data_IF_555186177086
#
_entry.id   IF_555186177086
#
_cell.length_a   1.000
_cell.length_b   1.000
_cell.length_c   1.000
_cell.angle_alpha   90.00
_cell.angle_beta   90.00
_cell.angle_gamma   90.00
#
_symmetry.space_group_name_H-M   'P 1'
#
loop_
_entity.id
_entity.type
_entity.pdbx_description
1 polymer ?
#
# COMPACT_ATOMS: atom_id res chain seq x y z
N UNK A 1 -1.21 -25.29 4.60
CA UNK A 1 -0.39 -24.53 5.35
C UNK A 1 0.89 -25.46 5.93
N UNK A 2 2.44 -23.82 5.52
CA UNK A 2 3.79 -24.43 5.99
C UNK A 2 3.77 -24.89 7.48
N UNK A 3 3.05 -24.76 8.55
CA UNK A 3 3.14 -24.07 9.80
C UNK A 3 3.53 -23.30 10.05
N UNK A 4 3.04 -23.15 12.05
CA UNK A 4 3.50 -21.88 12.63
C UNK A 4 4.89 -21.98 13.46
N UNK A 5 6.12 -21.44 13.19
CA UNK A 5 7.65 -21.07 13.81
C UNK A 5 7.27 -20.59 15.36
N UNK A 6 6.87 -21.86 16.32
CA UNK A 6 6.63 -21.59 17.87
C UNK A 6 7.88 -20.87 18.38
N UNK A 7 9.42 -20.43 17.89
CA UNK A 7 10.19 -19.70 18.41
C UNK A 7 9.87 -18.12 17.97
N UNK A 8 9.52 -17.98 16.60
CA UNK A 8 9.00 -16.75 16.58
C UNK A 8 8.19 -16.24 17.11
N UNK A 9 7.01 -16.69 17.59
CA UNK A 9 6.41 -16.45 18.07
C UNK A 9 6.70 -16.30 19.77
N UNK A 10 7.63 -16.85 20.36
CA UNK A 10 8.14 -16.11 21.78
C UNK A 10 8.98 -15.48 21.70
N UNK A 11 9.56 -14.86 20.47
CA UNK A 11 10.25 -13.64 20.31
C UNK A 11 9.19 -12.75 20.99
N UNK A 12 8.12 -12.60 19.84
CA UNK A 12 7.23 -11.32 19.78
C UNK A 12 6.26 -11.40 20.86
N UNK A 13 6.44 -12.21 21.65
CA UNK A 13 5.69 -12.93 23.07
C UNK A 13 6.28 -11.73 23.71
N UNK A 14 7.98 -12.31 24.28
CA UNK A 14 8.86 -11.97 25.21
C UNK A 14 8.68 -9.75 24.65
N UNK A 15 8.99 -9.93 23.17
CA UNK A 15 8.79 -8.00 23.26
C UNK A 15 7.91 -7.41 23.51
N UNK A 16 6.57 -7.92 23.41
CA UNK A 16 4.87 -7.70 23.88
C UNK A 16 5.07 -7.25 25.43
N UNK A 17 5.18 -8.55 26.15
CA UNK A 17 4.80 -8.60 27.47
C UNK A 17 6.48 -7.13 27.96
N UNK A 18 7.52 -7.34 27.56
CA UNK A 18 8.35 -6.44 28.17
C UNK A 18 8.29 -4.77 27.94
N UNK A 19 7.65 -4.66 26.57
CA UNK A 19 7.30 -2.98 26.14
C UNK A 19 5.88 -3.00 27.42
N UNK A 20 4.92 -4.19 27.32
CA UNK A 20 3.82 -3.84 28.42
C UNK A 20 4.47 -3.35 30.03
N UNK A 21 5.43 -4.34 30.46
CA UNK A 21 6.36 -4.34 31.87
C UNK A 21 6.99 -2.82 31.99
N UNK A 22 7.45 -1.88 30.76
CA UNK A 22 7.59 -0.57 30.71
C UNK A 22 6.40 0.23 30.60
N UNK A 23 5.58 0.16 30.36
CA UNK A 23 4.14 0.89 30.53
C UNK A 23 4.15 0.74 28.73
N UNK A 24 4.88 1.12 28.08
CA UNK A 24 5.04 1.15 26.25
C UNK A 24 3.69 0.34 25.71
N UNK A 25 3.01 1.12 25.08
CA UNK A 25 2.10 0.42 24.56
C UNK A 25 2.55 0.57 22.55
N UNK A 26 2.66 -1.06 22.36
CA UNK A 26 2.99 -1.69 21.17
C UNK A 26 1.37 -1.26 19.75
N UNK A 27 2.51 -0.37 19.33
CA UNK A 27 1.51 -0.23 17.42
C UNK A 27 2.36 -1.80 16.78
N UNK A 28 1.41 -2.65 16.30
CA UNK A 28 1.75 -3.19 15.57
C UNK A 28 1.90 -3.50 14.08
N UNK A 29 2.64 -3.12 13.32
CA UNK A 29 2.71 -3.35 11.78
C UNK A 29 2.83 -5.14 11.37
N UNK A 30 1.45 -5.50 11.11
CA UNK A 30 1.76 -7.02 10.50
C UNK A 30 2.19 -7.13 9.12
N UNK A 31 2.41 -6.15 8.04
CA UNK A 31 3.71 -6.24 7.05
C UNK A 31 4.23 -4.60 6.70
N UNK A 32 5.47 -4.70 6.70
CA UNK A 32 6.40 -4.22 6.51
C UNK A 32 7.70 -4.51 5.49
N UNK A 33 7.39 -4.70 3.85
CA UNK A 33 7.60 -5.05 2.56
C UNK A 33 8.50 -6.39 2.71
N UNK A 34 8.64 -7.29 4.19
CA UNK A 34 9.01 -8.48 4.49
C UNK A 34 8.32 -10.05 3.44
N UNK A 35 7.73 -10.06 2.59
CA UNK A 35 6.69 -11.34 1.94
C UNK A 35 7.81 -12.33 2.13
N UNK A 36 7.46 -13.48 2.76
CA UNK A 36 8.19 -14.84 2.25
C UNK A 36 8.19 -14.78 0.99
N UNK A 37 9.31 -15.45 0.65
CA UNK A 37 10.08 -15.58 -0.51
C UNK A 37 9.16 -17.25 -1.38
N UNK A 38 8.78 -17.95 -0.03
CA UNK A 38 7.94 -18.95 -0.71
C UNK A 38 6.58 -18.72 -1.28
N UNK A 39 6.00 -17.39 -1.09
CA UNK A 39 5.02 -17.11 -1.83
C UNK A 39 5.22 -15.93 -2.78
N UNK A 40 6.55 -15.62 -2.60
CA UNK A 40 6.77 -14.90 -4.04
C UNK A 40 7.08 -16.08 -5.61
N UNK A 41 7.44 -16.93 -4.77
CA UNK A 41 8.01 -18.42 -5.61
C UNK A 41 6.70 -18.90 -6.53
N UNK A 42 6.07 -19.34 -5.65
CA UNK A 42 4.95 -19.75 -5.92
C UNK A 42 3.84 -19.22 -6.75
N UNK A 43 3.86 -17.63 -6.37
CA UNK A 43 2.76 -17.29 -7.26
C UNK A 43 2.95 -15.58 -7.56
N UNK A 44 3.89 -15.24 -7.47
CA UNK A 44 4.02 -13.97 -7.75
C UNK A 44 3.86 -13.23 -6.53
N UNK A 45 3.92 -13.10 -5.26
CA UNK A 45 3.23 -13.09 -4.09
C UNK A 45 2.47 -11.65 -4.53
N UNK A 46 2.26 -10.44 -4.83
CA UNK A 46 1.34 -9.46 -4.63
C UNK A 46 0.98 -9.29 -6.03
N UNK A 47 1.32 -9.96 -7.31
CA UNK A 47 0.95 -9.87 -9.02
C UNK A 47 -0.38 -10.84 -8.60
N UNK A 48 -0.54 -11.84 -7.68
CA UNK A 48 -1.42 -12.65 -7.90
C UNK A 48 -2.58 -12.65 -6.62
N UNK A 49 -3.91 -12.38 -7.06
CA UNK A 49 -4.99 -12.37 -5.78
C UNK A 49 -5.44 -13.47 -5.02
N UNK A 50 -4.11 -14.40 -4.62
CA UNK A 50 -4.43 -15.96 -4.30
C UNK A 50 -3.47 -14.85 -2.50
N UNK A 51 -2.39 -13.93 -2.54
CA UNK A 51 -2.04 -13.46 -1.89
C UNK A 51 -2.98 -12.97 -0.61
N UNK A 52 -4.09 -12.34 -1.10
CA UNK A 52 -5.18 -11.74 -0.04
C UNK A 52 -5.97 -12.89 0.81
N UNK A 53 -5.87 -14.03 0.37
CA UNK A 53 -5.89 -14.99 1.87
C UNK A 53 -5.07 -15.66 2.43
N UNK A 54 -3.54 -15.54 1.93
CA UNK A 54 -2.68 -15.74 2.91
C UNK A 54 -2.32 -14.92 3.60
N UNK A 55 -2.25 -13.60 3.27
CA UNK A 55 -2.42 -12.09 4.33
C UNK A 55 -3.44 -12.35 5.19
N UNK A 56 -4.87 -12.65 4.89
CA UNK A 56 -5.85 -12.78 6.07
C UNK A 56 -5.92 -14.14 6.96
N UNK A 57 -5.10 -14.68 6.96
CA UNK A 57 -4.67 -16.30 7.09
C UNK A 57 -3.47 -15.74 8.24
N UNK A 58 -2.11 -14.98 7.47
CA UNK A 58 -1.78 -14.28 8.74
C UNK A 58 -1.93 -13.89 9.74
N UNK A 59 -2.46 -12.37 9.23
CA UNK A 59 -3.26 -11.39 10.38
C UNK A 59 -4.01 -12.39 11.59
N UNK A 60 -4.93 -13.32 10.86
CA UNK A 60 -5.92 -13.74 11.67
C UNK A 60 -4.74 -14.75 13.08
N UNK A 61 -4.12 -15.55 12.53
CA UNK A 61 -2.41 -16.05 13.42
C UNK A 61 -2.42 -14.50 14.15
N UNK A 62 -1.89 -13.53 13.73
CA UNK A 62 -1.47 -12.62 14.83
C UNK A 62 -2.32 -12.04 15.91
N UNK A 63 -3.34 -11.71 15.33
CA UNK A 63 -4.53 -11.74 16.36
C UNK A 63 -4.87 -12.78 17.30
N UNK A 64 -5.14 -13.58 17.20
CA UNK A 64 -4.54 -15.05 17.70
C UNK A 64 -3.89 -15.14 19.11
N UNK A 65 -2.36 -14.71 18.24
CA UNK A 65 -1.65 -15.00 19.25
C UNK A 65 -1.56 -13.65 20.05
N UNK A 66 -1.72 -12.92 19.85
CA UNK A 66 -0.77 -11.38 20.19
C UNK A 66 -1.81 -10.04 20.96
N UNK A 67 -3.35 -10.63 19.76
CA UNK A 67 -4.51 -9.37 19.92
C UNK A 67 -5.03 -9.05 21.59
N UNK A 68 -4.78 -10.24 22.67
CA UNK A 68 -4.69 -10.20 24.24
C UNK A 68 -4.28 -8.98 24.37
N UNK A 69 -2.76 -9.00 23.88
CA UNK A 69 -1.97 -7.24 24.64
C UNK A 69 -2.02 -6.21 23.67
N UNK A 70 -1.68 -6.99 22.03
CA UNK A 70 -1.75 -5.68 21.02
C UNK A 70 -2.73 -5.24 21.24
N UNK A 71 -2.99 -3.65 21.08
CA UNK A 71 -4.84 -2.94 20.81
C UNK A 71 -4.85 -2.13 19.93
N UNK A 72 -3.40 -1.88 18.96
CA UNK A 72 -2.77 -0.77 17.75
C UNK A 72 -2.26 -1.74 16.77
N UNK A 73 -3.18 -1.95 15.91
CA UNK A 73 -3.10 -2.99 14.49
C UNK A 73 -2.59 -2.20 13.73
N UNK A 74 -1.21 -2.25 12.70
CA UNK A 74 -1.45 -1.56 11.18
C UNK A 74 -1.08 -2.55 10.14
N UNK A 75 -1.97 -2.54 9.46
CA UNK A 75 -1.94 -3.76 8.42
C UNK A 75 -0.89 -3.78 7.62
N UNK A 76 -0.81 -2.90 6.44
CA UNK A 76 0.30 -2.79 5.44
C UNK A 76 1.07 -0.90 6.06
N UNK A 77 2.14 -1.31 5.86
CA UNK A 77 3.30 -0.37 5.57
C UNK A 77 3.59 0.42 4.18
N UNK A 78 2.97 1.43 3.57
CA UNK A 78 3.27 2.28 3.06
C UNK A 78 2.97 1.02 1.66
N UNK A 79 1.98 0.54 1.55
CA UNK A 79 1.47 0.20 -0.11
C UNK A 79 1.95 1.18 -1.34
N UNK A 80 1.91 2.29 -1.26
CA UNK A 80 2.83 2.93 -2.16
C UNK A 80 4.24 2.65 -2.42
N UNK A 81 5.41 2.84 -1.76
CA UNK A 81 6.07 2.12 -1.55
C UNK A 81 6.49 1.03 -2.29
N UNK A 82 6.18 0.16 -1.31
CA UNK A 82 6.01 -1.57 -2.32
C UNK A 82 5.38 -1.06 -3.58
N UNK A 83 4.74 -1.14 -4.04
CA UNK A 83 4.15 -1.25 -4.82
C UNK A 83 4.94 -0.38 -6.25
N UNK A 84 5.21 0.63 -6.24
CA UNK A 84 6.32 1.54 -6.99
C UNK A 84 7.88 1.49 -7.19
N UNK A 85 8.02 1.20 -5.82
CA UNK A 85 9.45 0.84 -5.50
C UNK A 85 9.76 -0.59 -5.75
N UNK A 86 8.91 -1.45 -5.91
CA UNK A 86 8.95 -2.87 -6.28
C UNK A 86 8.94 -3.17 -7.57
N UNK A 87 7.54 -2.63 -7.89
CA UNK A 87 7.06 -2.63 -9.36
C UNK A 87 7.05 -2.20 -10.74
N UNK A 88 7.60 -0.93 -10.37
CA UNK A 88 7.68 -0.01 -11.35
C UNK A 88 9.37 0.69 -11.91
N UNK A 89 10.14 1.00 -10.32
CA UNK A 89 11.33 1.18 -10.37
C UNK A 89 12.69 0.08 -10.59
N UNK A 90 11.81 -0.80 -9.47
CA UNK A 90 12.74 -2.12 -9.98
C UNK A 90 13.43 -2.03 -8.07
N UNK A 91 13.68 -0.79 -7.90
CA UNK A 91 15.00 -0.49 -6.81
C UNK A 91 14.35 -1.12 -5.44
N UNK A 92 13.10 -1.37 -4.73
CA UNK A 92 13.26 -2.62 -3.93
C UNK A 92 12.95 -3.84 -4.25
N UNK A 93 12.51 -4.82 -3.28
CA UNK A 93 12.13 -6.07 -3.65
C UNK A 93 10.62 -6.43 -3.97
N UNK A 94 10.59 -6.97 -5.19
CA UNK A 94 11.18 -7.90 -5.59
C UNK A 94 11.73 -7.45 -7.15
N UNK A 95 11.90 -6.11 -7.20
CA UNK A 95 12.87 -5.67 -7.93
C UNK A 95 12.46 -5.79 -9.42
N UNK A 96 10.96 -5.88 -9.55
CA UNK A 96 10.55 -5.87 -10.85
C UNK A 96 10.37 -4.39 -11.72
N UNK A 97 10.88 -3.97 -13.05
CA UNK A 97 10.43 -3.10 -13.64
C UNK A 97 10.59 -3.39 -15.22
N UNK A 98 10.49 -2.73 -16.16
CA UNK A 98 10.34 -2.76 -17.38
C UNK A 98 11.52 -2.35 -17.83
N UNK A 99 12.51 -3.12 -18.89
CA UNK A 99 14.02 -2.75 -19.49
C UNK A 99 13.99 -1.04 -19.32
N UNK A 100 13.34 -0.04 -19.89
CA UNK A 100 13.29 1.41 -20.26
C UNK A 100 12.94 1.74 -18.97
N UNK A 101 12.97 1.27 -17.69
CA UNK A 101 12.63 1.86 -16.75
C UNK A 101 14.33 1.81 -15.68
N UNK A 102 14.28 0.43 -15.85
CA UNK A 102 15.63 0.18 -15.14
C UNK A 102 16.28 -1.17 -15.69
N UNK A 103 17.01 -1.71 -14.80
CA UNK A 103 17.84 -2.99 -15.00
C UNK A 103 17.58 -3.74 -14.73
N UNK A 104 15.85 -4.25 -14.21
CA UNK A 104 15.45 -5.16 -14.22
C UNK A 104 14.76 -6.39 -14.78
N UNK A 105 15.63 -7.98 -14.34
CA UNK A 105 15.48 -8.92 -15.67
C UNK A 105 14.52 -9.37 -15.94
N UNK A 106 13.15 -8.83 -15.34
CA UNK A 106 11.53 -9.08 -15.22
C UNK A 106 10.91 -8.00 -14.96
N UNK A 107 9.45 -7.96 -15.39
CA UNK A 107 8.39 -6.96 -14.99
C UNK A 107 8.09 -6.15 -15.79
N UNK A 108 6.52 -5.71 -15.59
CA UNK A 108 6.22 -4.36 -16.44
C UNK A 108 5.61 -3.30 -15.53
N UNK A 109 6.72 -2.49 -15.75
CA UNK A 109 6.16 -1.03 -15.24
C UNK A 109 5.10 -0.37 -15.48
N UNK A 110 4.21 -0.56 -16.25
CA UNK A 110 3.03 -0.48 -16.55
C UNK A 110 2.00 -0.86 -16.42
N UNK A 111 2.00 -1.91 -15.62
CA UNK A 111 0.92 -2.92 -15.41
C UNK A 111 0.92 -3.30 -13.93
N UNK A 112 2.08 -4.00 -13.25
CA UNK A 112 2.51 -4.48 -12.41
C UNK A 112 1.84 -3.70 -11.02
N UNK A 113 2.24 -2.18 -11.11
CA UNK A 113 2.23 -1.87 -9.99
C UNK A 113 0.84 -1.55 -9.51
N UNK A 114 0.23 -1.65 -10.40
CA UNK A 114 -1.63 -0.95 -10.54
C UNK A 114 -2.00 -2.76 -9.85
N UNK A 115 -1.88 -3.54 -10.11
CA UNK A 115 -2.40 -4.97 -9.60
C UNK A 115 -1.64 -5.55 -8.11
N UNK A 116 -0.47 -5.06 -8.41
CA UNK A 116 0.38 -5.21 -6.78
C UNK A 116 -1.10 -4.25 -5.96
N UNK A 117 -0.74 -2.82 -5.95
CA UNK A 117 -1.37 -2.07 -5.61
C UNK A 117 -2.74 -2.58 -5.06
N UNK A 118 -3.73 -2.92 -5.98
CA UNK A 118 -4.97 -3.48 -6.21
C UNK A 118 -5.05 -4.69 -4.95
N UNK A 119 -3.61 -5.72 -5.17
CA UNK A 119 -4.22 -6.67 -4.42
C UNK A 119 -3.69 -6.62 -2.77
N UNK A 120 -2.99 -5.65 -2.48
CA UNK A 120 -2.29 -4.95 -1.15
C UNK A 120 -3.67 -4.55 -0.53
N UNK A 121 -4.56 -3.32 -1.26
CA UNK A 121 -6.02 -2.74 -0.67
C UNK A 121 -6.35 -3.93 -0.35
N UNK A 122 -6.96 -4.65 -1.62
CA UNK A 122 -7.70 -6.27 -1.10
C UNK A 122 -7.55 -6.97 0.50
N UNK A 123 -5.96 -7.28 0.39
CA UNK A 123 -5.36 -7.78 1.96
C UNK A 123 -5.70 -6.64 2.87
N UNK A 124 -5.31 -5.55 2.92
CA UNK A 124 -5.88 -4.69 3.98
C UNK A 124 -7.57 -5.44 4.28
N UNK A 125 -8.21 -4.28 3.33
CA UNK A 125 -9.98 -4.65 3.65
C UNK A 125 -9.85 -6.36 4.19
N UNK A 126 -9.50 -7.08 3.77
CA UNK A 126 -9.65 -8.92 3.89
C UNK A 126 -9.17 -8.88 5.69
N UNK A 127 -8.10 -8.07 6.20
CA UNK A 127 -7.78 -7.97 7.48
C UNK A 127 -8.67 -7.49 8.23
N UNK A 128 -8.69 -6.17 7.86
CA UNK A 128 -9.80 -5.28 8.51
C UNK A 128 -11.20 -6.12 8.92
N UNK A 129 -11.69 -6.66 7.64
CA UNK A 129 -13.10 -7.13 8.51
C UNK A 129 -12.89 -8.45 8.90
N UNK A 130 -11.93 -8.70 8.85
CA UNK A 130 -11.68 -10.47 9.85
C UNK A 130 -11.25 -9.73 11.25
N UNK A 131 -11.16 -8.80 11.61
CA UNK A 131 -10.31 -8.16 12.40
C UNK A 131 -11.69 -7.58 13.59
N UNK A 132 -12.66 -6.90 12.95
CA UNK A 132 -13.58 -6.01 13.45
C UNK A 132 -14.95 -6.97 13.46
N UNK A 133 -15.06 -7.82 12.42
CA UNK A 133 -15.84 -9.32 12.87
C UNK A 133 -15.84 -10.49 13.72
N UNK A 134 -14.59 -10.30 13.97
CA UNK A 134 -13.99 -11.56 14.93
C UNK A 134 -13.11 -10.91 15.98
N UNK A 135 -12.88 -10.21 15.99
CA UNK A 135 -11.60 -10.04 17.27
C UNK A 135 -11.74 -8.31 18.40
N UNK A 136 -12.51 -7.69 17.27
CA UNK A 136 -12.66 -6.38 17.90
C UNK A 136 -13.62 -6.12 18.81
N UNK A 137 -14.44 -6.68 19.22
CA UNK A 137 -15.71 -6.61 20.31
C UNK A 137 -14.61 -7.32 21.32
N UNK A 138 -14.26 -8.50 21.41
CA UNK A 138 -13.30 -9.43 22.00
C UNK A 138 -12.19 -8.16 23.09
N UNK A 139 -11.20 -7.91 22.05
CA UNK A 139 -9.61 -7.85 22.15
C UNK A 139 -9.96 -6.18 22.11
N UNK A 140 -10.97 -5.39 22.14
CA UNK A 140 -11.07 -4.13 22.04
C UNK A 140 -9.74 -3.34 21.44
N UNK A 141 -9.69 -3.31 20.80
CA UNK A 141 -8.10 -2.98 19.92
C UNK A 141 -8.72 -2.46 18.82
N UNK A 142 -8.10 -1.12 17.99
CA UNK A 142 -8.26 -0.67 16.87
C UNK A 142 -7.37 -1.39 15.33
N UNK A 143 -7.57 -1.05 14.38
CA UNK A 143 -7.04 -1.11 13.29
C UNK A 143 -6.79 -0.33 12.37
N UNK A 144 -5.64 -0.04 11.71
CA UNK A 144 -5.30 0.80 10.26
C UNK A 144 -4.53 0.55 8.77
N UNK A 145 -4.51 1.68 8.48
CA UNK A 145 -3.30 1.40 7.57
C UNK A 145 -2.45 2.29 8.04
N UNK A 146 -1.02 2.30 7.40
CA UNK A 146 -0.26 3.61 7.04
C UNK A 146 0.06 3.79 6.19
N UNK A 147 -0.19 4.76 5.54
CA UNK A 147 0.03 5.83 3.82
C UNK A 147 1.10 6.61 4.31
N UNK A 148 2.17 6.69 3.13
CA UNK A 148 3.05 7.50 3.02
C UNK A 148 2.68 8.83 2.43
N UNK A 149 2.61 10.27 2.61
CA UNK A 149 2.53 11.17 1.38
C UNK A 149 3.84 12.30 1.37
N UNK A 150 3.80 12.53 0.03
CA UNK A 150 4.53 13.99 0.42
C UNK A 150 3.31 14.86 0.19
N UNK A 151 4.00 16.21 0.47
CA UNK A 151 2.68 17.02 0.27
C UNK A 151 3.38 17.75 -1.35
N UNK A 152 2.41 18.19 -1.90
CA UNK A 152 3.01 18.80 -3.16
C UNK A 152 2.30 20.02 -3.20
N UNK A 153 3.09 20.76 -3.79
CA UNK A 153 2.98 22.61 -4.24
C UNK A 153 3.02 22.33 -5.59
N UNK A 154 2.74 23.40 -6.14
CA UNK A 154 2.70 23.95 -7.94
C UNK A 154 3.93 24.29 -8.05
N UNK A 155 4.81 24.11 -8.96
CA UNK A 155 6.05 24.54 -9.37
C UNK A 155 5.91 26.37 -9.53
N UNK A 156 4.90 26.71 -10.56
CA UNK A 156 4.55 28.00 -11.02
C UNK A 156 3.11 28.47 -10.24
N UNK A 157 2.92 29.38 -9.04
CA UNK A 157 1.74 29.57 -8.69
C UNK A 157 1.10 30.27 -9.66
N UNK A 158 1.41 30.74 -10.21
CA UNK A 158 0.81 31.42 -11.71
C UNK A 158 -0.13 30.61 -13.04
N UNK A 159 0.20 29.10 -12.79
CA UNK A 159 0.09 28.18 -13.71
C UNK A 159 -1.10 27.32 -13.47
N UNK A 160 -2.20 27.03 -13.59
CA UNK A 160 -3.19 26.44 -13.69
C UNK A 160 -2.81 25.32 -14.02
N UNK A 161 -2.43 24.79 -14.82
CA UNK A 161 -1.84 23.46 -15.08
C UNK A 161 -1.10 22.87 -14.35
N UNK A 162 0.30 23.57 -13.66
CA UNK A 162 0.86 23.24 -12.55
C UNK A 162 0.20 22.75 -10.78
N UNK A 163 -0.85 23.57 -10.69
CA UNK A 163 -2.31 23.76 -9.79
C UNK A 163 -2.61 21.94 -10.18
N UNK A 164 -3.37 21.97 -10.92
CA UNK A 164 -3.95 20.38 -11.43
C UNK A 164 -2.72 19.32 -11.28
N UNK A 165 -1.65 19.73 -11.40
CA UNK A 165 -0.18 18.47 -11.76
C UNK A 165 -0.30 18.39 -9.79
N UNK A 166 -0.22 19.17 -9.52
CA UNK A 166 -0.16 19.40 -7.61
C UNK A 166 -1.28 18.24 -7.18
N UNK A 167 -2.43 18.42 -7.85
CA UNK A 167 -3.34 17.72 -7.61
C UNK A 167 -3.42 16.22 -7.85
N UNK A 168 -2.98 16.29 -9.24
CA UNK A 168 -2.87 14.80 -9.85
C UNK A 168 -1.70 14.03 -8.59
N UNK A 169 -0.73 14.94 -8.67
CA UNK A 169 0.56 13.96 -7.59
C UNK A 169 0.01 13.37 -6.47
N UNK A 170 -0.86 14.67 -5.95
CA UNK A 170 -1.60 14.18 -4.43
C UNK A 170 -2.68 12.61 -5.08
N UNK A 171 -3.40 12.74 -6.24
CA UNK A 171 -4.35 11.75 -6.16
C UNK A 171 -2.91 10.13 -6.37
N UNK A 172 -2.44 10.80 -7.35
CA UNK A 172 -1.52 9.28 -7.96
C UNK A 172 -0.78 9.23 -6.48
N UNK A 173 -0.50 9.53 -5.99
CA UNK A 173 0.56 9.21 -4.78
C UNK A 173 0.17 8.74 -2.98
N UNK A 174 -0.86 9.16 -2.48
CA UNK A 174 -1.84 9.36 -1.18
C UNK A 174 -3.67 8.89 -1.93
N UNK A 175 -3.88 9.95 -2.48
CA UNK A 175 -4.94 9.33 -2.86
C UNK A 175 -5.61 8.01 -3.33
N UNK A 176 -4.51 7.17 -4.45
CA UNK A 176 -4.44 5.87 -4.99
C UNK A 176 -4.66 4.89 -3.62
N UNK A 177 -4.22 5.19 -2.57
CA UNK A 177 -4.80 4.29 -1.66
C UNK A 177 -5.99 4.82 -0.94
N UNK A 178 -5.70 5.94 -0.27
CA UNK A 178 -6.53 6.81 1.04
C UNK A 178 -8.13 6.26 -0.01
N UNK A 179 -8.35 6.82 -1.29
CA UNK A 179 -9.14 7.32 -1.97
C UNK A 179 -10.45 5.84 -1.96
N UNK A 180 -9.50 4.75 -1.86
CA UNK A 180 -10.38 3.26 -2.01
C UNK A 180 -10.77 2.67 -0.79
N UNK A 181 -10.21 3.44 0.67
CA UNK A 181 -10.17 2.68 1.28
C UNK A 181 -11.79 3.46 2.20
N UNK A 182 -11.37 5.26 1.51
CA UNK A 182 -12.80 6.10 2.00
C UNK A 182 -13.98 6.00 1.39
N UNK A 183 -13.53 5.86 -0.27
CA UNK A 183 -14.66 5.71 -0.82
C UNK A 183 -15.09 4.71 -1.79
N UNK A 184 -13.97 3.37 -1.88
CA UNK A 184 -14.38 1.88 -2.49
C UNK A 184 -13.88 2.27 -3.69
N UNK A 185 -13.36 3.22 -4.31
CA UNK A 185 -12.98 3.48 -5.55
C UNK A 185 -11.58 4.03 -5.81
N UNK A 186 -10.33 4.14 -6.65
CA UNK A 186 -9.67 5.18 -6.88
C UNK A 186 -10.16 6.42 -7.81
N UNK A 187 -9.14 7.22 -7.33
CA UNK A 187 -9.48 8.45 -7.84
C UNK A 187 -9.97 8.90 -9.45
N UNK A 188 -10.29 9.69 -9.75
CA UNK A 188 -10.86 10.14 -10.79
C UNK A 188 -9.70 10.46 -11.81
N UNK A 189 -8.89 11.10 -11.69
CA UNK A 189 -7.64 11.36 -12.75
C UNK A 189 -6.97 10.48 -13.00
N UNK A 190 -6.51 9.17 -11.87
CA UNK A 190 -6.28 8.36 -12.05
C UNK A 190 -6.74 7.17 -12.48
N UNK A 191 -7.89 6.79 -12.91
CA UNK A 191 -9.39 6.16 -13.88
C UNK A 191 -9.28 6.93 -15.21
N UNK A 192 -9.22 8.21 -15.14
CA UNK A 192 -8.70 8.38 -16.82
C UNK A 192 -7.69 8.44 -17.27
N UNK A 193 -6.38 8.92 -16.74
CA UNK A 193 -5.04 8.36 -17.05
C UNK A 193 -4.83 7.39 -17.32
N UNK A 194 -4.98 6.26 -16.24
CA UNK A 194 -4.36 4.86 -16.41
C UNK A 194 -5.44 4.15 -17.37
N UNK A 195 -6.71 4.31 -17.34
CA UNK A 195 -7.77 3.80 -18.51
C UNK A 195 -7.81 1.78 -17.97
N UNK A 196 -7.41 1.59 -18.54
CA UNK A 196 -7.79 -0.15 -18.71
C UNK A 196 -6.57 -0.99 -17.94
N UNK A 197 -5.21 -0.42 -17.83
CA UNK A 197 -4.21 -0.86 -17.22
C UNK A 197 -4.10 -1.20 -16.01
N UNK A 198 -5.41 -0.58 -15.16
CA UNK A 198 -5.77 -0.61 -13.47
C UNK A 198 -6.64 -1.69 -13.63
N UNK A 199 -6.91 -2.08 -12.55
CA UNK A 199 -7.62 -3.24 -12.27
C UNK A 199 -9.13 -2.62 -11.66
N UNK A 200 -10.48 -2.91 -11.69
CA UNK A 200 -11.13 -2.55 -11.26
C UNK A 200 -12.03 -3.20 -9.93
N UNK A 201 -12.00 -2.61 -9.30
CA UNK A 201 -13.13 -3.12 -8.08
C UNK A 201 -14.44 -3.74 -8.44
N UNK A 202 -14.89 -4.66 -7.85
CA UNK A 202 -16.21 -5.26 -8.09
C UNK A 202 -16.88 -4.67 -6.86
N UNK A 203 -18.14 -4.53 -7.44
CA UNK A 203 -19.08 -4.03 -5.99
C UNK A 203 -18.70 -4.70 -4.56
N UNK A 204 -18.57 -6.19 -4.50
CA UNK A 204 -18.42 -6.58 -3.27
C UNK A 204 -16.99 -6.20 -2.58
N UNK A 205 -15.65 -5.59 -3.53
CA UNK A 205 -15.02 -5.19 -3.24
C UNK A 205 -14.53 -3.80 -2.68
N UNK A 206 -15.63 -3.37 -3.40
CA UNK A 206 -15.62 -1.71 -3.18
C UNK A 206 -16.02 -1.51 -1.41
N UNK A 207 -17.14 -2.71 -1.73
CA UNK A 207 -18.03 -2.58 0.06
C UNK A 207 -17.10 -2.86 1.25
N UNK A 208 -16.10 -3.99 0.58
CA UNK A 208 -15.47 -4.50 2.01
C UNK A 208 -14.35 -2.92 2.29
N UNK A 209 -13.12 -1.83 0.73
CA UNK A 209 -12.66 -1.58 1.15
C UNK A 209 -13.42 -0.14 1.90
N UNK A 210 -14.33 0.41 1.78
CA UNK A 210 -14.94 1.38 2.07
C UNK A 210 -15.08 1.57 3.41
N UNK A 211 -14.73 2.49 4.28
CA UNK A 211 -14.43 2.52 5.95
C UNK A 211 -13.63 1.73 6.20
N UNK A 212 -13.10 0.55 5.92
CA UNK A 212 -12.12 -0.60 5.99
C UNK A 212 -10.77 -0.21 7.18
N UNK A 213 -10.81 0.82 8.37
CA UNK A 213 -10.15 1.24 9.19
C UNK A 213 -10.67 1.72 10.38
N UNK A 214 -10.15 2.14 11.97
CA UNK A 214 -10.32 2.73 12.48
C UNK A 214 -9.53 3.74 12.94
N UNK A 215 -8.30 3.97 12.16
CA UNK A 215 -6.91 5.01 12.04
C UNK A 215 -6.60 5.14 11.03
N UNK A 216 -5.55 6.10 10.53
CA UNK A 216 -5.02 6.25 9.51
C UNK A 216 -3.57 6.57 9.94
N UNK A 217 -2.56 5.87 9.99
CA UNK A 217 -1.35 6.46 10.18
C UNK A 217 -0.97 7.01 8.97
N UNK A 218 0.09 8.08 9.16
CA UNK A 218 0.89 9.01 8.22
C UNK A 218 2.25 8.90 7.91
N UNK A 219 2.96 8.25 7.45
CA UNK A 219 4.18 8.33 7.13
C UNK A 219 4.51 10.33 6.43
N UNK A 220 5.07 11.21 7.01
CA UNK A 220 5.64 12.44 5.89
C UNK A 220 6.94 12.69 6.73
N UNK A 221 7.36 12.83 5.72
CA UNK A 221 8.68 13.43 5.59
C UNK A 221 9.28 14.80 4.65
N UNK A 222 9.00 15.04 3.58
CA UNK A 222 9.41 15.96 2.97
C UNK A 222 7.38 16.34 1.99
N UNK A 223 8.09 17.50 1.33
CA UNK A 223 7.37 18.75 0.00
C UNK A 223 7.80 18.31 -1.24
N UNK A 224 7.33 18.32 -2.41
CA UNK A 224 7.90 18.28 -3.56
C UNK A 224 7.37 19.14 -4.41
N UNK A 225 7.54 20.17 -5.26
CA UNK A 225 7.07 20.83 -6.66
C UNK A 225 6.87 20.17 -7.57
N UNK A 226 5.46 19.83 -8.16
CA UNK A 226 4.98 19.43 -8.87
C UNK A 226 4.66 20.31 -10.37
N UNK A 227 4.87 19.99 -11.90
CA UNK A 227 4.95 20.96 -12.88
C UNK A 227 4.21 20.04 -13.84
N UNK A 228 3.39 20.55 -14.76
CA UNK A 228 2.91 19.82 -15.54
C UNK A 228 3.40 19.29 -16.53
N UNK A 229 3.09 18.06 -16.80
CA UNK A 229 4.05 17.34 -18.57
C UNK A 229 3.32 17.14 -19.52
N UNK A 230 3.47 18.28 -20.34
CA UNK A 230 2.83 17.99 -21.67
C UNK A 230 2.63 16.69 -22.64
N UNK A 231 4.12 16.31 -22.36
CA UNK A 231 4.59 15.02 -22.96
C UNK A 231 3.20 14.10 -23.12
N UNK A 232 2.51 13.40 -24.37
CA UNK A 232 1.47 12.49 -24.90
C UNK A 232 2.14 11.55 -24.85
N UNK A 233 1.41 10.40 -23.99
CA UNK A 233 1.50 8.80 -24.31
C UNK A 233 1.64 8.15 -25.31
N UNK A 234 2.43 7.13 -25.32
CA UNK A 234 2.40 6.48 -26.88
C UNK A 234 3.67 5.04 -26.45
N UNK A 235 5.29 5.63 -26.14
CA UNK A 235 6.13 4.63 -25.96
C UNK A 235 6.37 4.71 -24.37
N UNK A 236 6.98 3.61 -24.03
CA UNK A 236 7.46 3.14 -22.80
C UNK A 236 6.25 3.46 -21.51
N UNK A 237 5.44 3.24 -22.07
CA UNK A 237 4.28 3.73 -20.38
C UNK A 237 5.06 3.22 -18.85
N UNK A 238 4.40 3.83 -18.14
CA UNK A 238 4.76 3.12 -16.24
C UNK A 238 3.85 3.80 -15.88
N UNK A 239 3.62 3.90 -14.48
CA UNK A 239 3.23 4.20 -13.16
C UNK A 239 3.70 5.53 -13.49
N UNK A 240 5.16 5.77 -13.46
CA UNK A 240 5.83 7.30 -13.29
C UNK A 240 5.54 8.15 -14.74
N UNK A 241 5.35 7.90 -16.20
CA UNK A 241 4.28 8.31 -16.68
C UNK A 241 3.65 8.64 -16.67
N UNK A 242 2.15 7.97 -15.76
CA UNK A 242 0.57 8.27 -15.96
C UNK A 242 0.18 9.77 -15.49
N UNK A 243 0.75 9.97 -14.20
CA UNK A 243 0.41 10.98 -14.06
C UNK A 243 0.50 12.31 -14.69
N UNK A 244 1.23 12.43 -15.51
CA UNK A 244 1.48 13.80 -16.35
C UNK A 244 2.47 14.87 -15.71
N UNK A 245 3.32 14.22 -15.12
CA UNK A 245 3.66 15.23 -14.10
C UNK A 245 5.33 14.92 -13.76
N UNK A 246 6.28 16.52 -13.64
CA UNK A 246 7.99 16.08 -13.21
C UNK A 246 7.82 17.19 -11.39
N UNK A 247 8.38 15.89 -11.24
CA UNK A 247 8.79 16.11 -9.81
C UNK A 247 10.04 16.99 -9.54
N UNK A 248 10.15 18.21 -8.91
CA UNK A 248 11.44 18.42 -8.64
C UNK A 248 11.60 19.35 -7.56
N UNK A 249 12.62 18.99 -6.87
CA UNK A 249 13.43 19.23 -5.50
C UNK A 249 13.74 20.87 -5.63
N UNK A 250 13.39 21.71 -5.21
CA UNK A 250 13.57 22.61 -5.13
C UNK A 250 14.50 23.76 -6.41
N UNK A 251 14.03 24.69 -6.82
CA UNK A 251 14.82 26.44 -7.40
C UNK A 251 16.18 25.76 -7.53
#
# INVERSE_FOLDING_TARGET
>A
SGGVNPLGVKFYNRLIDDLLANGIKPFVTLFHWDLPQALDDQYSGFLSSNVVDDFRDYADLCFKLFGDRVKKWCTLNEPYSYSVNGYNGGSFAPGHCSRYMGNCTVGNSATEPYIAAHNLLLSHAAAVQLYKSKYQSAQKGEIGITLVTHWFVPKSPKSAADWEAAERALDFFFGWYAHPITYGDYPTSMKRLVGKRRPRFTSEQSRMLRGSLDFMGVNYYTTNYAAHNPVLQGVNASYSSDSQIIFTSST
#
